data_IF_125315584168
#
_entry.id   IF_125315584168
#
_cell.length_a   1.000
_cell.length_b   1.000
_cell.length_c   1.000
_cell.angle_alpha   90.00
_cell.angle_beta   90.00
_cell.angle_gamma   90.00
#
_symmetry.space_group_name_H-M   'P 1'
#
loop_
_entity.id
_entity.type
_entity.pdbx_description
1 polymer ?
#
# COMPACT_ATOMS: atom_id res chain seq x y z
N UNK A 1 -19.66 1.84 14.18
CA UNK A 1 -19.78 3.14 13.91
C UNK A 1 -18.56 2.50 12.41
N UNK A 2 -18.76 2.80 11.02
CA UNK A 2 -17.83 2.93 10.16
C UNK A 2 -16.98 4.47 9.92
N UNK A 3 -16.15 4.68 10.32
CA UNK A 3 -16.06 6.40 10.30
C UNK A 3 -15.89 6.88 8.81
N UNK A 4 -17.25 7.14 8.21
CA UNK A 4 -17.21 8.00 7.05
C UNK A 4 -16.52 8.90 6.72
N UNK A 5 -15.80 9.89 7.49
CA UNK A 5 -14.89 10.49 7.18
C UNK A 5 -13.65 10.69 6.72
N UNK A 6 -13.43 9.21 6.94
CA UNK A 6 -12.01 8.72 6.41
C UNK A 6 -12.18 8.80 4.80
N UNK A 7 -11.35 9.38 3.90
CA UNK A 7 -11.22 8.92 2.81
C UNK A 7 -10.25 8.23 2.40
N UNK A 8 -10.47 6.88 2.57
CA UNK A 8 -9.05 6.28 2.18
C UNK A 8 -8.97 5.45 0.77
N UNK A 9 -7.62 5.65 0.56
CA UNK A 9 -7.30 5.65 -0.97
C UNK A 9 -7.01 4.43 -0.94
N UNK A 10 -7.53 3.30 -2.25
CA UNK A 10 -6.85 1.85 -2.72
C UNK A 10 -5.66 2.35 -3.68
N UNK A 11 -4.65 2.12 -3.46
CA UNK A 11 -2.99 2.37 -3.99
C UNK A 11 -2.68 0.82 -4.34
N UNK A 12 -1.37 1.35 -5.41
CA UNK A 12 -0.70 0.13 -5.93
C UNK A 12 0.37 0.02 -4.60
N UNK A 13 1.21 -1.21 -4.51
CA UNK A 13 2.51 -1.73 -3.56
C UNK A 13 3.07 -1.54 -4.31
N UNK A 14 3.06 -1.94 -5.62
CA UNK A 14 4.38 -1.66 -6.70
C UNK A 14 3.41 -1.08 -7.47
N UNK A 15 3.66 0.10 -8.06
CA UNK A 15 3.53 0.86 -8.93
C UNK A 15 3.40 0.71 -10.23
N UNK A 16 2.60 1.13 -10.91
CA UNK A 16 1.98 0.70 -13.04
C UNK A 16 3.32 0.83 -13.50
N UNK A 17 3.78 2.13 -12.93
CA UNK A 17 4.91 2.69 -14.01
C UNK A 17 6.24 2.24 -14.06
N UNK A 18 6.24 1.01 -12.52
CA UNK A 18 7.91 0.79 -12.28
C UNK A 18 6.83 -1.44 -12.53
N UNK A 19 6.24 -1.69 -13.44
CA UNK A 19 5.97 -2.64 -14.06
C UNK A 19 5.25 -3.69 -12.58
N UNK A 20 4.26 -2.48 -11.69
CA UNK A 20 3.19 -3.15 -11.22
C UNK A 20 1.98 -3.87 -11.94
N UNK A 21 1.41 -4.64 -11.02
CA UNK A 21 -0.06 -5.29 -11.64
C UNK A 21 -1.42 -5.07 -11.06
N UNK A 22 -2.48 -4.59 -11.78
CA UNK A 22 -3.58 -4.98 -11.62
C UNK A 22 -4.24 -5.70 -10.13
N UNK A 23 -3.36 -7.36 -10.00
CA UNK A 23 -3.54 -7.89 -9.08
C UNK A 23 -4.44 -8.11 -7.63
N UNK A 24 -5.20 -7.78 -7.35
CA UNK A 24 -5.79 -7.65 -6.13
C UNK A 24 -4.64 -8.25 -4.82
N UNK A 25 -3.77 -8.80 -4.77
CA UNK A 25 -2.59 -8.70 -4.04
C UNK A 25 -1.61 -7.74 -4.12
N UNK A 26 -1.39 -7.17 -5.19
CA UNK A 26 -0.62 -5.78 -5.36
C UNK A 26 -1.79 -4.20 -4.83
N UNK A 27 -2.77 -4.72 -4.50
CA UNK A 27 -3.47 -3.35 -3.41
C UNK A 27 -3.00 -3.21 -2.52
N UNK A 28 -2.96 -1.84 -1.49
CA UNK A 28 -2.99 -1.80 -0.51
C UNK A 28 -3.55 -0.43 0.22
N UNK A 29 -4.15 -0.39 1.43
CA UNK A 29 -5.30 0.61 1.95
C UNK A 29 -4.04 1.48 2.32
N UNK A 30 -4.53 2.72 1.76
CA UNK A 30 -3.53 4.11 2.62
C UNK A 30 -4.45 4.85 2.49
N UNK A 31 -3.83 6.07 3.82
CA UNK A 31 -4.36 7.46 3.68
C UNK A 31 -4.27 8.43 2.96
N UNK A 32 -5.46 9.51 2.77
CA UNK A 32 -4.68 10.34 1.72
C UNK A 32 -3.37 10.92 1.31
N UNK A 33 -2.83 11.58 2.71
CA UNK A 33 -1.95 12.22 2.91
C UNK A 33 -1.05 11.29 2.45
N UNK A 34 -0.62 10.19 3.35
CA UNK A 34 0.42 8.70 3.20
C UNK A 34 0.15 8.37 1.14
N UNK A 35 -0.70 8.17 0.63
CA UNK A 35 -0.61 7.92 -0.65
C UNK A 35 -0.51 8.64 -1.69
N UNK A 36 -0.81 10.37 -1.13
CA UNK A 36 0.04 11.25 -2.37
C UNK A 36 1.79 11.68 -1.73
N UNK A 37 2.05 11.14 -0.75
CA UNK A 37 3.67 11.10 -0.02
C UNK A 37 4.38 10.00 -0.77
N UNK A 38 3.87 9.10 -0.99
CA UNK A 38 4.10 7.87 -1.66
C UNK A 38 4.85 8.35 -2.91
N UNK A 39 3.49 8.49 -3.84
CA UNK A 39 3.56 8.35 -5.34
C UNK A 39 4.01 7.00 -6.11
N UNK A 40 4.56 7.91 -6.80
CA UNK A 40 5.31 6.32 -7.54
C UNK A 40 7.05 5.67 -6.71
N UNK A 41 6.73 5.61 -5.66
CA UNK A 41 8.21 4.94 -5.16
C UNK A 41 7.68 3.76 -5.02
N UNK A 42 8.62 2.83 -4.11
CA UNK A 42 8.13 1.40 -4.02
C UNK A 42 8.02 1.60 -2.33
N UNK A 43 6.79 0.79 -2.43
CA UNK A 43 6.56 0.68 -0.54
C UNK A 43 7.05 -0.71 -0.34
N UNK A 44 8.22 -0.59 1.53
CA UNK A 44 8.43 -1.47 1.67
C UNK A 44 7.46 -1.91 2.78
N UNK A 45 6.82 -3.05 2.23
CA UNK A 45 5.66 -3.60 3.35
C UNK A 45 6.49 -4.76 3.80
N UNK A 46 5.87 -4.91 5.38
CA UNK A 46 6.29 -5.75 6.01
C UNK A 46 7.33 -5.58 7.14
N UNK A 47 7.57 -4.20 7.51
CA UNK A 47 8.43 -3.88 8.64
C UNK A 47 7.80 -3.90 9.98
N UNK A 48 6.69 -4.16 9.85
CA UNK A 48 5.45 -4.12 11.31
C UNK A 48 5.38 -5.86 11.72
N UNK A 49 5.63 -6.14 11.32
CA UNK A 49 5.76 -7.64 11.45
C UNK A 49 6.91 -8.94 11.74
N UNK A 50 7.49 -9.26 12.46
CA UNK A 50 8.96 -10.05 12.50
C UNK A 50 8.54 -11.23 11.31
N UNK A 51 9.48 -11.20 10.52
CA UNK A 51 9.48 -12.62 9.28
C UNK A 51 9.41 -13.89 10.37
N UNK A 52 7.50 -14.76 10.23
CA UNK A 52 8.22 -15.74 11.49
C UNK A 52 8.37 -16.93 10.28
N UNK A 53 8.76 -16.67 9.24
CA UNK A 53 9.68 -18.15 8.57
C UNK A 53 11.08 -17.26 8.45
N UNK A 54 11.82 -17.66 8.88
CA UNK A 54 13.41 -17.41 8.46
C UNK A 54 13.77 -18.85 8.63
N UNK A 55 14.86 -19.35 7.34
CA UNK A 55 15.47 -20.14 7.29
C UNK A 55 16.69 -19.61 7.22
#
# INVERSE_FOLDING_TARGET
MLATDRIDHLDHMVPLANGGVNDPVNIQLMCEKCNIQKGATLEVTGRRYPAWWQE
#
